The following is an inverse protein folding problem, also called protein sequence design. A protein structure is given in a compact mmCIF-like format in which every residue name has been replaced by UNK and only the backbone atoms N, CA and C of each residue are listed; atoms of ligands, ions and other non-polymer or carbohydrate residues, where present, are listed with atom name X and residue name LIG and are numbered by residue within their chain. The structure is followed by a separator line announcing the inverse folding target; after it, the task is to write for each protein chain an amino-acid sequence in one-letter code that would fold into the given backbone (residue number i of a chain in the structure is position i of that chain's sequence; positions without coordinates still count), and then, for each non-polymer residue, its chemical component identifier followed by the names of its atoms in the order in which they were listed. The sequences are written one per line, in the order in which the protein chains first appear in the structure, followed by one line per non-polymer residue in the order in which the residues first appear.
data_IF_191303933647
#
_entry.id   IF_191303933647
#
_cell.length_a   1.000
_cell.length_b   1.000
_cell.length_c   1.000
_cell.angle_alpha   90.00
_cell.angle_beta   90.00
_cell.angle_gamma   90.00
#
_symmetry.space_group_name_H-M   'P 1'
#
loop_
_entity.id
_entity.type
_entity.pdbx_description
1 polymer ?
#
# COMPACT_ATOMS: atom_id res chain seq x y z
N UNK A 1 -20.26 0.23 -26.52
CA UNK A 1 -19.12 0.98 -25.36
C UNK A 1 -18.40 1.70 -25.46
N UNK A 2 -18.04 2.61 -25.15
CA UNK A 2 -16.55 3.37 -25.09
C UNK A 2 -16.05 2.52 -24.31
N UNK A 3 -14.20 2.85 -24.32
CA UNK A 3 -13.32 2.24 -23.48
C UNK A 3 -13.52 2.83 -21.97
N UNK A 4 -13.86 4.06 -22.25
CA UNK A 4 -13.87 4.88 -21.02
C UNK A 4 -15.22 4.15 -19.78
N UNK A 5 -16.48 4.62 -20.66
CA UNK A 5 -17.33 3.98 -19.77
C UNK A 5 -16.84 2.75 -19.41
N UNK A 6 -16.69 1.44 -19.71
CA UNK A 6 -16.07 0.51 -19.35
C UNK A 6 -15.10 0.29 -18.09
N UNK A 7 -14.37 1.25 -18.76
CA UNK A 7 -12.80 1.39 -17.78
C UNK A 7 -13.76 2.81 -16.51
N UNK A 8 -14.77 3.31 -16.27
CA UNK A 8 -15.63 3.85 -15.11
C UNK A 8 -16.57 2.59 -14.56
N UNK A 9 -17.13 1.90 -15.16
CA UNK A 9 -17.95 0.63 -14.22
C UNK A 9 -16.88 -0.51 -13.33
N UNK A 10 -15.48 -0.36 -14.46
CA UNK A 10 -14.68 -1.50 -13.57
C UNK A 10 -14.00 -0.67 -12.17
N UNK A 11 -13.44 0.58 -12.43
CA UNK A 11 -13.26 1.75 -11.79
C UNK A 11 -14.09 2.07 -10.08
N UNK A 12 -15.31 1.43 -10.56
CA UNK A 12 -16.63 2.02 -10.01
C UNK A 12 -17.06 0.69 -8.66
N UNK A 13 -17.02 -0.44 -9.72
CA UNK A 13 -17.00 -1.28 -8.77
C UNK A 13 -16.34 -2.64 -8.18
N UNK A 14 -14.62 -2.69 -8.69
CA UNK A 14 -13.83 -3.56 -8.86
C UNK A 14 -12.95 -3.05 -7.89
N UNK A 15 -12.49 -1.12 -7.80
CA UNK A 15 -11.49 -0.72 -6.79
C UNK A 15 -12.25 -0.63 -5.84
N UNK A 16 -13.29 -0.46 -4.90
CA UNK A 16 -13.88 -0.57 -3.67
C UNK A 16 -13.53 -1.76 -3.35
N UNK A 17 -13.79 -2.94 -3.81
CA UNK A 17 -13.76 -3.98 -3.23
C UNK A 17 -12.30 -4.48 -3.18
N UNK A 18 -11.13 -4.31 -4.58
CA UNK A 18 -10.12 -4.12 -3.80
C UNK A 18 -9.13 -3.10 -2.77
N UNK A 19 -9.74 -2.26 -2.46
CA UNK A 19 -9.01 -1.51 -1.45
C UNK A 19 -10.08 -1.72 -0.27
N UNK A 20 -11.13 -2.31 0.02
CA UNK A 20 -11.78 -3.01 1.14
C UNK A 20 -10.45 -3.39 2.38
N UNK A 21 -10.60 -2.97 3.45
CA UNK A 21 -9.43 -3.18 4.35
C UNK A 21 -8.10 -2.63 4.23
N UNK A 22 -7.82 -2.52 2.99
CA UNK A 22 -6.31 -1.79 2.22
C UNK A 22 -5.18 -0.70 3.27
N UNK A 23 -6.28 -0.32 4.34
CA UNK A 23 -5.85 0.42 5.43
C UNK A 23 -5.01 -0.46 6.66
N UNK A 24 -5.35 -1.25 6.76
CA UNK A 24 -5.15 -2.35 7.91
C UNK A 24 -4.02 -3.37 7.67
N UNK A 25 -4.04 -3.07 6.02
CA UNK A 25 -2.71 -4.12 5.59
C UNK A 25 -1.32 -3.66 6.15
N UNK A 26 -0.46 -4.77 6.18
CA UNK A 26 0.92 -3.90 6.83
C UNK A 26 1.50 -3.44 5.67
N UNK A 27 2.08 -2.11 6.09
CA UNK A 27 2.45 -1.27 4.31
C UNK A 27 3.17 -2.78 3.32
N UNK A 28 2.52 -1.99 1.97
CA UNK A 28 2.15 -2.95 0.59
C UNK A 28 4.15 -3.30 0.60
N UNK A 29 4.20 -5.08 0.88
CA UNK A 29 5.00 -5.37 0.80
C UNK A 29 5.80 -5.38 -0.78
N UNK A 30 6.89 -5.37 -1.22
CA UNK A 30 7.14 -6.14 -2.67
C UNK A 30 6.23 -6.88 -3.62
N UNK A 31 6.19 -7.50 -3.25
CA UNK A 31 5.27 -8.58 -3.40
C UNK A 31 3.63 -8.82 -3.53
N UNK A 32 2.81 -7.88 -2.65
CA UNK A 32 1.34 -7.35 -2.56
C UNK A 32 1.72 -6.38 -3.96
N UNK A 33 2.26 -5.42 -3.89
CA UNK A 33 2.78 -4.45 -4.75
C UNK A 33 2.71 -5.00 -6.39
N UNK A 34 3.60 -6.18 -6.39
CA UNK A 34 3.71 -6.85 -7.94
C UNK A 34 2.34 -7.33 -7.91
N UNK A 35 1.34 -7.94 -7.18
CA UNK A 35 0.45 -8.90 -7.43
C UNK A 35 -0.81 -7.37 -7.65
N UNK A 36 -0.96 -6.42 -6.85
CA UNK A 36 -1.80 -5.33 -7.15
C UNK A 36 -1.45 -4.62 -8.84
N UNK A 37 -0.02 -4.20 -9.32
CA UNK A 37 0.03 -4.26 -10.30
C UNK A 37 0.02 -5.45 -11.58
N UNK A 38 -0.27 -6.70 -11.47
CA UNK A 38 -0.68 -7.75 -12.38
C UNK A 38 -2.25 -7.78 -12.06
N UNK A 39 -2.49 -7.58 -11.39
CA UNK A 39 -3.94 -7.59 -11.24
C UNK A 39 -4.89 -6.52 -11.97
N UNK A 40 -4.62 -5.33 -11.74
CA UNK A 40 -4.58 -4.10 -12.65
C UNK A 40 -4.51 -4.03 -13.93
N UNK A 41 -3.93 -4.68 -14.45
CA UNK A 41 -2.94 -4.99 -15.67
C UNK A 41 -3.84 -6.16 -16.60
N UNK A 42 -4.29 -7.33 -15.68
CA UNK A 42 -5.04 -8.15 -16.06
C UNK A 42 -7.05 -7.49 -16.14
N UNK A 43 -7.19 -6.36 -15.51
CA UNK A 43 -8.43 -5.93 -15.44
C UNK A 43 -8.51 -5.06 -17.13
N UNK A 44 -7.04 -4.53 -17.60
CA UNK A 44 -6.78 -3.92 -18.03
C UNK A 44 -7.17 -4.26 -19.90
N UNK A 45 -6.89 -5.90 -19.52
CA UNK A 45 -6.37 -6.68 -21.07
C UNK A 45 -7.99 -7.33 -20.72
N UNK A 46 -8.58 -7.54 -19.64
CA UNK A 46 -9.82 -8.44 -20.06
C UNK A 46 -10.97 -7.32 -20.56
N UNK A 47 -10.85 -5.81 -20.13
CA UNK A 47 -11.53 -5.09 -20.43
C UNK A 47 -11.29 -4.20 -22.16
N UNK A 48 -10.21 -4.82 -22.66
CA UNK A 48 -9.80 -4.71 -24.15
C UNK A 48 -10.11 -5.73 -25.02
N UNK A 49 -10.38 -6.98 -24.35
CA UNK A 49 -10.72 -7.83 -24.62
C UNK A 49 -9.46 -8.98 -25.21
N UNK A 50 -8.03 -8.22 -24.67
CA UNK A 50 -6.96 -8.54 -25.42
C UNK A 50 -6.79 -10.89 -25.01
N UNK A 51 -6.41 -10.85 -26.08
CA UNK A 51 -6.12 -12.41 -26.14
C UNK A 51 -5.04 -12.98 -24.88
N UNK A 52 -4.70 -13.96 -24.59
CA UNK A 52 -3.54 -13.99 -23.16
C UNK A 52 -2.31 -14.35 -24.61
N UNK A 53 -2.73 -14.74 -25.78
CA UNK A 53 -1.65 -15.01 -27.01
C UNK A 53 -0.60 -14.68 -27.60
N UNK A 54 -1.50 -13.09 -27.60
CA UNK A 54 -1.27 -11.68 -28.28
C UNK A 54 0.59 -11.60 -27.30
N UNK A 55 0.03 -11.81 -26.17
CA UNK A 55 1.54 -11.05 -24.76
C UNK A 55 2.04 -10.13 -25.03
N UNK A 56 1.54 -9.08 -25.62
CA UNK A 56 1.46 -7.36 -24.80
C UNK A 56 1.90 -7.04 -23.55
N UNK A 57 2.97 -6.69 -24.00
CA UNK A 57 3.61 -5.46 -23.07
C UNK A 57 2.64 -4.67 -22.09
N UNK A 58 2.88 -4.75 -20.95
CA UNK A 58 2.10 -4.04 -20.12
C UNK A 58 2.27 -2.39 -20.54
N UNK A 59 3.25 -2.14 -20.82
CA UNK A 59 3.38 -1.05 -21.29
C UNK A 59 2.26 -0.04 -22.70
N UNK A 60 2.94 -1.21 -23.51
CA UNK A 60 1.26 -0.78 -24.82
C UNK A 60 0.55 -0.97 -24.30
N UNK A 61 -0.68 -1.67 -23.41
CA UNK A 61 -1.99 -2.08 -22.87
C UNK A 61 -2.00 -0.34 -22.55
N UNK A 62 -1.17 0.07 -21.10
CA UNK A 62 -1.16 1.39 -20.06
C UNK A 62 -1.25 2.62 -21.23
N UNK A 63 -0.88 2.44 -22.60
CA UNK A 63 -0.38 4.12 -23.21
C UNK A 63 -1.80 3.68 -24.31
N UNK A 64 -2.18 2.40 -24.57
CA UNK A 64 -3.63 2.39 -25.69
C UNK A 64 -4.76 2.79 -24.70
N UNK A 65 -4.70 2.47 -23.57
CA UNK A 65 -5.67 2.67 -21.92
C UNK A 65 -5.59 4.57 -21.75
N UNK A 66 -4.67 4.72 -22.00
CA UNK A 66 -3.90 6.38 -21.60
C UNK A 66 -4.68 6.46 -20.42
N UNK A 67 -3.96 5.09 -19.66
CA UNK A 67 -3.99 5.10 -17.92
C UNK A 67 -2.80 4.90 -17.29
N UNK A 68 -3.02 5.60 -15.94
CA UNK A 68 -1.32 5.76 -14.99
C UNK A 68 -1.85 4.71 -14.13
N UNK A 69 -0.94 4.13 -13.99
CA UNK A 69 -1.30 2.92 -12.37
C UNK A 69 -1.67 3.75 -11.38
N UNK A 70 -3.42 3.97 -10.84
CA UNK A 70 -3.51 4.74 -10.03
C UNK A 70 -3.73 3.89 -8.73
N UNK A 71 -4.41 2.59 -8.53
CA UNK A 71 -4.23 1.45 -7.43
C UNK A 71 -3.81 1.62 -6.18
N UNK A 72 -2.09 1.71 -6.52
CA UNK A 72 -0.96 1.67 -5.42
C UNK A 72 -1.00 2.83 -5.18
N UNK A 73 -1.04 3.92 -5.70
CA UNK A 73 -1.60 5.74 -5.31
C UNK A 73 -2.23 5.76 -4.31
N UNK A 74 -3.71 5.38 -4.69
CA UNK A 74 -5.18 5.02 -4.27
C UNK A 74 -4.98 4.57 -3.07
N UNK A 75 -4.26 3.42 -2.69
CA UNK A 75 -4.10 2.68 -1.58
C UNK A 75 -3.32 3.33 -0.97
N UNK A 76 -1.70 3.72 -1.20
CA UNK A 76 -0.77 4.18 0.07
C UNK A 76 -1.15 6.06 0.36
N UNK A 77 -2.50 6.66 -0.44
CA UNK A 77 -3.10 7.57 0.15
C UNK A 77 -3.79 7.50 1.28
N UNK A 78 -4.59 6.13 1.49
CA UNK A 78 -5.48 5.88 2.16
C UNK A 78 -4.59 4.88 3.64
N UNK A 79 -3.77 4.37 3.00
CA UNK A 79 -3.03 4.01 4.53
C UNK A 79 -2.12 5.11 5.17
N UNK A 80 -1.72 6.12 4.81
CA UNK A 80 -1.14 7.75 4.87
C UNK A 80 -1.89 8.27 5.80
N UNK A 81 -3.36 8.28 4.91
CA UNK A 81 -4.30 8.95 5.63
C UNK A 81 -4.45 8.77 7.13
N UNK A 82 -4.93 7.28 7.40
CA UNK A 82 -5.66 5.88 8.06
C UNK A 82 -4.82 5.86 9.13
N UNK A 83 -2.88 6.21 8.82
CA UNK A 83 -2.17 6.01 9.89
C UNK A 83 -1.51 7.59 10.53
N UNK A 84 -1.59 9.09 9.56
CA UNK A 84 -2.04 9.92 10.07
C UNK A 84 -3.02 9.90 11.40
N UNK A 85 -4.18 9.38 11.49
CA UNK A 85 -4.75 9.58 12.18
C UNK A 85 -4.80 9.11 13.03
N UNK A 86 -3.76 7.74 13.36
CA UNK A 86 -3.30 7.09 14.45
C UNK A 86 -2.44 7.64 15.66
N UNK A 87 -1.67 8.20 14.40
CA UNK A 87 -0.35 9.05 15.12
C UNK A 87 -0.95 10.41 15.94
N UNK A 88 -2.04 11.05 15.67
CA UNK A 88 -2.43 12.33 16.11
C UNK A 88 -3.27 12.03 17.55
N UNK A 89 -4.15 10.66 17.13
CA UNK A 89 -5.16 10.58 18.63
C UNK A 89 -3.90 10.03 19.73
N UNK A 90 -2.85 9.79 19.56
CA UNK A 90 -1.79 9.03 20.88
C UNK A 90 -2.65 7.82 21.72
N UNK A 91 -3.43 7.54 21.31
CA UNK A 91 -4.01 5.97 22.04
C UNK A 91 -3.03 4.48 21.97
N UNK A 92 -4.04 3.84 22.63
CA UNK A 92 -3.00 2.13 22.23
C UNK A 92 -2.65 1.98 21.22
N UNK A 93 -3.43 2.09 20.08
CA UNK A 93 -3.46 2.10 18.84
C UNK A 93 -2.11 2.23 18.31
N UNK A 94 -1.45 3.76 18.65
CA UNK A 94 0.06 4.23 18.41
C UNK A 94 1.28 3.38 18.84
N UNK A 95 1.17 2.50 20.42
CA UNK A 95 1.92 1.67 20.23
C UNK A 95 2.43 0.35 19.40
N UNK A 96 0.83 -0.18 19.12
CA UNK A 96 0.32 -1.48 18.51
C UNK A 96 0.81 -1.14 17.18
N UNK A 97 0.88 -0.25 16.51
CA UNK A 97 1.48 0.50 15.29
C UNK A 97 2.60 0.80 14.59
N UNK A 98 3.02 1.43 15.77
CA UNK A 98 4.72 1.70 15.65
C UNK A 98 5.26 0.74 15.65
N UNK A 99 4.35 -0.26 17.00
CA UNK A 99 5.49 -1.78 17.30
C UNK A 99 6.85 -1.45 18.36
N UNK A 100 6.49 0.10 19.08
CA UNK A 100 7.77 0.29 19.78
C UNK A 100 7.36 0.30 21.10
N UNK A 101 7.28 -1.27 21.86
CA UNK A 101 7.11 -1.96 22.78
C UNK A 101 8.52 -2.02 23.22
N UNK A 102 8.67 -1.76 24.63
CA UNK A 102 9.88 -2.24 24.96
C UNK A 102 10.18 -3.47 25.37
N UNK A 103 11.52 -4.21 24.83
CA UNK A 103 11.68 -5.37 24.70
C UNK A 103 12.27 -5.86 23.39
N UNK A 104 12.77 -7.34 23.42
CA UNK A 104 12.46 -8.29 22.22
C UNK A 104 11.82 -8.54 21.33
N UNK A 105 11.59 -8.34 20.26
CA UNK A 105 10.73 -9.25 19.27
C UNK A 105 10.97 -10.35 19.61
N UNK A 106 9.70 -11.30 19.40
CA UNK A 106 9.27 -12.35 19.86
C UNK A 106 9.68 -12.98 18.24
N UNK A 107 10.18 -14.78 18.30
CA UNK A 107 10.38 -15.42 17.18
C UNK A 107 8.47 -15.60 16.69
N UNK A 108 8.27 -15.25 15.26
CA UNK A 108 7.09 -15.60 14.81
C UNK A 108 6.24 -14.13 14.51
N UNK A 109 6.64 -13.14 14.84
CA UNK A 109 6.48 -11.45 14.49
C UNK A 109 6.86 -11.46 13.01
N UNK A 110 6.05 -10.34 12.26
CA UNK A 110 6.53 -9.96 11.58
C UNK A 110 7.68 -8.61 11.44
N UNK A 111 8.76 -9.46 10.36
CA UNK A 111 10.22 -8.61 10.39
C UNK A 111 10.09 -6.91 10.30
N UNK A 112 9.29 -6.17 9.29
CA UNK A 112 9.09 -4.73 9.00
C UNK A 112 7.80 -4.22 9.79
N UNK A 113 8.57 -3.08 10.09
CA UNK A 113 6.91 -2.68 11.51
C UNK A 113 6.43 -1.36 9.76
N UNK A 114 5.15 -1.27 10.28
CA UNK A 114 4.47 -0.39 10.00
C UNK A 114 5.44 1.27 9.60
N UNK A 115 6.20 1.43 10.35
CA UNK A 115 7.09 2.70 10.40
C UNK A 115 8.01 2.80 9.47
N UNK A 116 8.85 0.92 9.43
CA UNK A 116 10.16 0.75 8.29
C UNK A 116 9.44 0.73 6.92
N UNK A 117 8.04 -0.27 6.55
CA UNK A 117 7.48 0.66 4.79
C UNK A 117 7.12 2.02 4.68
N UNK A 118 6.60 2.75 5.62
CA UNK A 118 6.63 4.09 5.31
C UNK A 118 8.29 4.45 5.40
N UNK A 119 8.96 4.83 6.25
CA UNK A 119 10.16 5.11 5.93
C UNK A 119 10.71 4.73 4.65
N UNK A 120 10.24 3.17 3.89
CA UNK A 120 11.37 3.03 2.73
C UNK A 120 10.47 3.48 1.85
N UNK A 121 9.41 3.95 1.51
CA UNK A 121 8.22 4.98 0.98
C UNK A 121 8.17 6.16 0.63
N UNK A 122 8.55 6.77 1.54
CA UNK A 122 9.03 8.38 2.14
C UNK A 122 10.29 8.59 1.84
N UNK A 123 11.26 7.17 1.82
CA UNK A 123 12.88 7.42 1.14
C UNK A 123 13.26 8.14 2.45
N UNK A 124 12.59 8.48 3.23
CA UNK A 124 13.02 8.77 5.01
C UNK A 124 14.11 7.75 5.60
N UNK A 125 15.28 7.93 5.75
CA UNK A 125 15.97 6.81 6.59
C UNK A 125 15.56 6.74 7.78
N UNK A 126 15.51 5.20 8.05
CA UNK A 126 14.71 4.71 9.41
C UNK A 126 15.87 5.27 10.52
N UNK A 127 16.03 6.45 10.92
CA UNK A 127 16.94 6.83 11.95
C UNK A 127 16.68 7.45 13.02
N UNK A 128 16.31 7.63 14.05
CA UNK A 128 15.93 8.46 15.23
C UNK A 128 14.44 8.88 15.20
N UNK A 129 13.89 7.98 15.69
CA UNK A 129 13.02 8.39 16.85
C UNK A 129 12.56 7.16 18.15
N UNK A 130 13.62 7.06 18.56
CA UNK A 130 13.73 6.31 19.61
C UNK A 130 14.88 5.81 20.48
N UNK A 131 16.07 7.02 20.63
CA UNK A 131 17.31 7.11 21.41
C UNK A 131 17.06 7.52 21.97
N UNK A 132 16.51 8.74 22.46
CA UNK A 132 16.39 9.71 23.59
C UNK A 132 15.03 9.60 24.73
N UNK A 133 14.55 8.63 25.02
CA UNK A 133 13.71 8.35 25.83
C UNK A 133 14.27 7.25 26.92
N UNK A 134 15.71 6.98 26.74
CA UNK A 134 16.54 6.08 27.83
C UNK A 134 17.20 6.77 28.88
N UNK A 135 16.94 8.13 28.62
CA UNK A 135 18.49 8.41 29.41
C UNK A 135 17.21 9.61 30.44
N UNK A 136 16.08 9.79 30.50
CA UNK A 136 15.34 10.50 31.24
C UNK A 136 14.25 9.91 32.81
N UNK A 137 14.92 8.51 33.05
CA UNK A 137 14.49 8.05 33.93
C UNK A 137 15.69 7.09 34.56
N UNK A 138 16.48 7.85 35.04
CA UNK A 138 17.95 7.74 36.23
C UNK A 138 18.16 8.73 36.48
N UNK A 139 17.09 9.49 37.09
CA UNK A 139 17.72 10.63 38.03
C UNK A 139 16.03 10.39 39.27
#
# INVERSE_FOLDING_TARGET
MSIETRKRVLECYIEPILMYGCETWIIISKQTRGRLEATEMWFLQRMMRIPWIAKKPSDTVLSETKTKRALINKIRKRQATFFGHIMRRKRQEHHVTTGMFMGRRGRGRLREKTTDGLASWLGVGSSHYGRNDQNDKRA
#
